data_IF_684418079655
#
_entry.id   IF_684418079655
#
_cell.length_a   1.000
_cell.length_b   1.000
_cell.length_c   1.000
_cell.angle_alpha   90.00
_cell.angle_beta   90.00
_cell.angle_gamma   90.00
#
_symmetry.space_group_name_H-M   'P 1'
#
loop_
_entity.id
_entity.type
_entity.pdbx_description
1 polymer ?
#
# COMPACT_ATOMS: atom_id res chain seq x y z
N UNK A 1 6.63 -56.79 -10.64
CA UNK A 1 7.29 -55.59 -10.92
C UNK A 1 5.77 -55.30 -12.24
N UNK A 2 5.13 -54.22 -11.56
CA UNK A 2 3.60 -53.75 -12.57
C UNK A 2 3.84 -52.76 -13.73
N UNK A 3 4.41 -53.88 -14.35
CA UNK A 3 4.34 -52.31 -16.02
C UNK A 3 2.90 -51.79 -16.41
N UNK A 4 2.43 -50.80 -16.14
CA UNK A 4 1.48 -49.90 -16.06
C UNK A 4 1.62 -49.73 -17.64
N UNK A 5 0.72 -50.34 -18.20
CA UNK A 5 0.93 -50.35 -20.10
C UNK A 5 -0.47 -48.57 -20.41
N UNK A 6 0.51 -47.60 -20.57
CA UNK A 6 0.08 -46.28 -20.81
C UNK A 6 -0.40 -46.29 -22.41
N UNK A 7 -2.02 -46.96 -22.97
CA UNK A 7 -2.85 -46.75 -23.75
C UNK A 7 -1.94 -45.78 -25.06
N UNK A 8 -1.61 -45.53 -26.21
CA UNK A 8 -1.04 -44.53 -27.05
C UNK A 8 -2.07 -43.91 -27.72
N UNK A 9 -2.15 -42.93 -27.14
CA UNK A 9 -3.22 -42.17 -27.67
C UNK A 9 -3.36 -41.78 -29.05
N UNK A 10 -4.45 -42.06 -29.29
CA UNK A 10 -5.26 -41.84 -30.61
C UNK A 10 -5.01 -41.05 -31.10
N UNK A 11 -4.78 -40.55 -32.41
CA UNK A 11 -4.94 -39.26 -33.28
C UNK A 11 -6.36 -39.58 -33.53
N UNK A 12 -6.56 -37.64 -32.93
CA UNK A 12 -8.16 -37.48 -33.50
C UNK A 12 -8.40 -36.72 -34.26
N UNK A 13 -8.88 -36.99 -35.01
CA UNK A 13 -9.68 -36.87 -36.87
C UNK A 13 -10.72 -35.82 -36.23
N UNK A 14 -10.80 -34.42 -36.68
CA UNK A 14 -11.69 -33.41 -36.29
C UNK A 14 -12.65 -33.48 -37.80
N UNK A 15 -14.17 -33.46 -37.89
CA UNK A 15 -14.96 -33.49 -38.81
C UNK A 15 -16.11 -32.25 -38.74
N UNK A 16 -16.33 -31.74 -40.08
CA UNK A 16 -17.27 -30.72 -39.73
C UNK A 16 -18.49 -31.15 -38.56
N UNK A 17 -18.72 -32.30 -38.93
CA UNK A 17 -20.00 -32.66 -38.14
C UNK A 17 -19.89 -32.49 -36.35
N UNK A 18 -18.44 -32.83 -36.35
CA UNK A 18 -17.73 -32.21 -34.80
C UNK A 18 -18.13 -30.97 -34.40
N UNK A 19 -17.96 -30.38 -35.61
CA UNK A 19 -17.45 -28.99 -35.19
C UNK A 19 -19.53 -28.16 -35.01
N UNK A 20 -20.28 -29.04 -35.44
CA UNK A 20 -21.39 -28.17 -35.93
C UNK A 20 -22.28 -28.61 -34.26
N UNK A 21 -21.81 -30.14 -33.75
CA UNK A 21 -22.03 -30.50 -32.78
C UNK A 21 -21.54 -29.59 -31.38
N UNK A 22 -20.45 -29.29 -31.50
CA UNK A 22 -19.88 -28.59 -30.68
C UNK A 22 -20.14 -27.17 -30.53
N UNK A 23 -20.18 -26.52 -31.87
CA UNK A 23 -21.31 -25.10 -31.60
C UNK A 23 -22.38 -25.18 -30.96
N UNK A 24 -23.18 -26.22 -31.18
CA UNK A 24 -24.72 -26.25 -31.11
C UNK A 24 -24.60 -26.34 -29.55
N UNK A 25 -23.89 -26.98 -29.04
CA UNK A 25 -24.47 -27.99 -27.58
C UNK A 25 -23.05 -26.87 -26.64
N UNK A 26 -22.12 -26.10 -27.11
CA UNK A 26 -21.31 -25.93 -26.23
C UNK A 26 -21.11 -24.80 -25.56
N UNK A 27 -22.68 -23.79 -25.52
CA UNK A 27 -23.20 -23.06 -24.67
C UNK A 27 -24.59 -23.47 -23.55
N UNK A 28 -24.84 -24.44 -23.54
CA UNK A 28 -25.75 -25.12 -23.02
C UNK A 28 -25.52 -26.42 -22.24
N UNK A 29 -24.78 -26.47 -22.94
CA UNK A 29 -23.84 -28.23 -22.03
C UNK A 29 -22.03 -28.20 -20.84
N UNK A 30 -22.18 -29.35 -20.33
CA UNK A 30 -21.28 -29.09 -20.14
C UNK A 30 -20.03 -29.72 -21.02
N UNK A 31 -18.94 -29.41 -20.87
CA UNK A 31 -17.90 -29.94 -21.48
C UNK A 31 -17.50 -31.20 -21.50
N UNK A 32 -17.63 -32.06 -20.61
CA UNK A 32 -17.16 -33.63 -20.47
C UNK A 32 -18.38 -34.18 -20.88
N UNK A 33 -19.47 -33.93 -21.18
CA UNK A 33 -20.96 -34.64 -21.67
C UNK A 33 -20.51 -34.44 -22.89
N UNK A 34 -20.26 -33.64 -23.36
CA UNK A 34 -19.74 -33.14 -24.79
C UNK A 34 -18.60 -34.17 -25.91
N UNK A 35 -17.65 -34.18 -24.47
CA UNK A 35 -16.74 -34.79 -24.66
C UNK A 35 -16.81 -36.41 -25.00
N UNK A 36 -18.04 -37.21 -23.88
CA UNK A 36 -18.29 -38.12 -24.08
C UNK A 36 -18.86 -38.69 -24.96
N UNK A 37 -19.53 -37.65 -25.41
CA UNK A 37 -20.68 -37.98 -27.09
C UNK A 37 -19.63 -37.79 -28.05
N UNK A 38 -18.91 -37.19 -28.20
CA UNK A 38 -17.62 -37.25 -29.32
C UNK A 38 -16.75 -37.97 -29.38
N UNK A 39 -16.48 -39.43 -27.98
CA UNK A 39 -15.48 -39.95 -27.64
C UNK A 39 -14.25 -39.41 -27.52
N UNK A 40 -14.18 -37.90 -27.02
CA UNK A 40 -13.24 -37.49 -27.16
C UNK A 40 -12.04 -37.24 -25.63
N UNK A 41 -11.07 -37.25 -25.35
CA UNK A 41 -10.71 -36.10 -23.78
C UNK A 41 -11.47 -34.86 -23.87
N UNK A 42 -11.58 -34.94 -22.66
CA UNK A 42 -12.09 -33.52 -22.64
C UNK A 42 -10.86 -32.38 -22.56
N UNK A 43 -9.50 -32.78 -22.42
CA UNK A 43 -8.36 -31.60 -23.17
C UNK A 43 -9.07 -31.72 -24.58
N UNK A 44 -8.71 -32.47 -25.08
CA UNK A 44 -8.71 -32.45 -27.10
C UNK A 44 -10.38 -31.16 -27.26
N UNK A 45 -11.19 -31.83 -26.36
CA UNK A 45 -12.23 -31.02 -26.99
C UNK A 45 -12.44 -29.29 -26.61
N UNK A 46 -11.54 -29.40 -25.60
CA UNK A 46 -11.59 -27.60 -24.84
C UNK A 46 -10.56 -26.95 -25.39
N UNK A 47 -9.56 -28.16 -26.11
CA UNK A 47 -8.36 -27.03 -27.32
C UNK A 47 -9.37 -27.02 -28.61
N UNK A 48 -9.96 -27.63 -28.72
CA UNK A 48 -10.64 -27.63 -30.35
C UNK A 48 -11.74 -26.51 -30.40
N UNK A 49 -12.20 -26.15 -29.01
CA UNK A 49 -13.22 -25.51 -28.87
C UNK A 49 -12.53 -23.86 -28.71
N UNK A 50 -11.19 -23.69 -28.14
CA UNK A 50 -10.61 -22.63 -28.19
C UNK A 50 -10.21 -22.48 -30.20
N UNK A 51 -9.92 -23.16 -30.66
CA UNK A 51 -9.41 -23.34 -32.12
C UNK A 51 -10.55 -23.17 -32.84
N UNK A 52 -11.46 -23.16 -32.62
CA UNK A 52 -13.04 -22.37 -33.68
C UNK A 52 -13.47 -21.29 -32.45
N UNK A 53 -12.97 -20.79 -31.51
CA UNK A 53 -13.11 -19.41 -31.24
C UNK A 53 -14.42 -19.59 -29.81
N UNK A 54 -14.67 -20.82 -29.66
CA UNK A 54 -15.83 -20.74 -28.91
C UNK A 54 -15.56 -20.52 -27.46
N UNK A 55 -16.22 -19.65 -26.93
CA UNK A 55 -16.36 -19.15 -25.08
C UNK A 55 -17.64 -19.20 -24.68
N UNK A 56 -17.29 -19.87 -23.24
CA UNK A 56 -18.65 -19.88 -23.12
C UNK A 56 -19.45 -18.26 -21.87
N UNK A 57 -20.91 -18.18 -22.33
CA UNK A 57 -21.06 -16.70 -22.55
C UNK A 57 -21.27 -16.86 -20.75
N UNK A 58 -21.82 -17.61 -20.21
CA UNK A 58 -21.97 -17.61 -18.80
C UNK A 58 -20.74 -18.57 -18.11
N UNK A 59 -20.53 -17.69 -16.93
CA UNK A 59 -19.26 -18.34 -16.00
C UNK A 59 -19.71 -19.60 -15.00
N UNK A 60 -18.68 -20.24 -14.72
CA UNK A 60 -18.95 -21.12 -13.68
C UNK A 60 -20.56 -20.77 -12.26
N UNK A 61 -21.04 -20.93 -11.68
CA UNK A 61 -22.08 -21.08 -10.80
C UNK A 61 -21.66 -19.96 -9.70
N UNK A 62 -20.08 -20.08 -9.48
CA UNK A 62 -19.38 -19.38 -7.87
C UNK A 62 -18.57 -18.06 -8.70
N UNK A 63 -18.44 -18.13 -10.19
CA UNK A 63 -18.34 -17.21 -11.14
C UNK A 63 -19.12 -15.99 -11.51
N UNK A 64 -20.73 -16.62 -11.54
CA UNK A 64 -22.01 -16.07 -11.47
C UNK A 64 -22.19 -15.06 -10.05
N UNK A 65 -22.23 -15.73 -9.27
CA UNK A 65 -22.46 -15.31 -7.98
C UNK A 65 -21.29 -13.97 -7.78
N UNK A 66 -20.12 -14.39 -7.91
CA UNK A 66 -19.25 -13.37 -7.80
C UNK A 66 -19.29 -12.07 -8.74
N UNK A 67 -19.99 -12.15 -10.09
CA UNK A 67 -20.37 -10.42 -10.78
C UNK A 67 -21.53 -9.98 -10.02
N UNK A 68 -22.41 -10.54 -9.65
CA UNK A 68 -23.40 -10.23 -9.20
C UNK A 68 -23.03 -9.31 -7.91
N UNK A 69 -22.17 -9.81 -7.05
CA UNK A 69 -21.63 -9.22 -6.06
C UNK A 69 -20.83 -7.74 -6.49
N UNK A 70 -19.68 -8.73 -7.13
CA UNK A 70 -19.05 -7.39 -7.16
C UNK A 70 -19.42 -5.99 -8.29
N UNK A 71 -20.61 -6.28 -8.96
CA UNK A 71 -21.68 -4.84 -9.21
C UNK A 71 -21.95 -4.43 -8.43
N UNK A 72 -22.73 -4.57 -7.24
CA UNK A 72 -22.94 -4.43 -6.23
C UNK A 72 -21.88 -3.65 -5.21
N UNK A 73 -20.83 -4.36 -4.87
CA UNK A 73 -20.01 -4.16 -3.95
C UNK A 73 -18.68 -3.25 -4.57
N UNK A 74 -18.63 -2.64 -5.95
CA UNK A 74 -17.12 -2.13 -6.78
C UNK A 74 -17.15 -0.90 -6.47
N UNK A 75 -17.83 -0.01 -5.76
CA UNK A 75 -18.11 1.13 -5.31
C UNK A 75 -17.07 1.25 -3.93
N UNK A 76 -17.45 0.39 -3.13
CA UNK A 76 -17.57 0.25 -1.53
C UNK A 76 -16.52 -0.58 -1.36
N UNK A 77 -15.79 -1.36 -2.13
CA UNK A 77 -14.91 -2.47 -1.89
C UNK A 77 -13.95 -2.17 -2.73
N UNK A 78 -12.49 -2.72 -1.39
CA UNK A 78 -11.13 -3.13 -2.57
C UNK A 78 -11.24 -4.31 -3.30
N UNK A 79 -10.32 -4.51 -4.14
CA UNK A 79 -10.42 -6.33 -4.85
C UNK A 79 -9.98 -6.81 -4.39
N UNK A 80 -8.98 -6.95 -3.17
CA UNK A 80 -8.79 -7.49 -2.10
C UNK A 80 -9.74 -8.39 -1.19
N UNK A 81 -10.69 -7.44 -0.74
CA UNK A 81 -11.77 -7.35 0.16
C UNK A 81 -13.03 -8.34 -0.27
N UNK A 82 -12.87 -8.14 -1.97
CA UNK A 82 -13.69 -8.47 -2.74
C UNK A 82 -13.58 -10.04 -2.91
N UNK A 83 -12.24 -10.31 -3.14
CA UNK A 83 -11.43 -11.66 -3.24
C UNK A 83 -11.86 -12.28 -2.14
N UNK A 84 -11.65 -11.68 -0.79
CA UNK A 84 -11.79 -12.66 0.62
C UNK A 84 -13.19 -12.60 0.69
N UNK A 85 -13.71 -12.14 0.47
CA UNK A 85 -15.69 -12.42 0.66
C UNK A 85 -15.69 -13.88 -0.52
N UNK A 86 -15.50 -13.55 -1.36
CA UNK A 86 -15.99 -14.99 -2.77
C UNK A 86 -15.16 -15.83 -2.52
N UNK A 87 -14.31 -16.11 -1.88
CA UNK A 87 -13.09 -16.74 -1.75
C UNK A 87 -12.55 -16.88 -3.38
N UNK A 88 -12.60 -15.78 -4.51
CA UNK A 88 -11.90 -15.87 -5.24
C UNK A 88 -10.47 -15.51 -5.60
N UNK A 89 -9.42 -15.68 -6.75
CA UNK A 89 -8.58 -14.70 -6.38
C UNK A 89 -8.70 -13.56 -7.06
N UNK A 90 -7.68 -12.43 -6.45
CA UNK A 90 -7.49 -10.77 -6.74
C UNK A 90 -7.97 -10.85 -8.07
N UNK A 91 -7.27 -11.05 -8.63
CA UNK A 91 -7.33 -11.02 -10.13
C UNK A 91 -8.49 -11.37 -11.07
N UNK A 92 -8.77 -12.55 -10.80
CA UNK A 92 -10.59 -12.58 -11.15
C UNK A 92 -11.61 -11.82 -10.83
N UNK A 93 -11.53 -11.07 -9.57
CA UNK A 93 -12.51 -9.50 -9.26
C UNK A 93 -11.62 -8.50 -10.76
N UNK A 94 -10.54 -8.51 -10.72
CA UNK A 94 -10.36 -7.21 -11.65
C UNK A 94 -10.65 -7.19 -12.69
N UNK A 95 -10.86 -8.84 -13.47
CA UNK A 95 -11.42 -9.63 -14.82
C UNK A 95 -12.84 -8.96 -15.11
N UNK A 96 -13.84 -9.69 -13.71
CA UNK A 96 -14.42 -9.28 -14.03
C UNK A 96 -15.11 -7.87 -13.67
N UNK A 97 -14.23 -7.26 -13.20
CA UNK A 97 -15.02 -5.64 -13.23
C UNK A 97 -14.42 -5.38 -14.57
N UNK A 98 -13.44 -5.15 -15.01
CA UNK A 98 -13.28 -5.14 -16.22
C UNK A 98 -14.17 -5.79 -17.45
N UNK A 99 -14.72 -6.82 -17.49
CA UNK A 99 -15.38 -7.18 -18.33
C UNK A 99 -16.99 -6.44 -17.82
N UNK A 100 -17.23 -5.67 -17.06
CA UNK A 100 -18.40 -5.49 -16.13
C UNK A 100 -18.36 -3.72 -16.74
N UNK A 101 -17.27 -3.41 -17.21
CA UNK A 101 -17.24 -1.47 -17.66
C UNK A 101 -16.92 -1.12 -16.29
N UNK A 102 -16.37 -1.32 -15.04
CA UNK A 102 -16.76 -0.76 -13.83
C UNK A 102 -15.47 -0.08 -13.55
N UNK A 103 -15.59 1.19 -13.44
CA UNK A 103 -14.42 2.59 -13.09
C UNK A 103 -14.91 3.15 -11.99
N UNK A 104 -13.70 3.40 -10.99
CA UNK A 104 -13.94 4.21 -9.74
C UNK A 104 -13.25 5.38 -9.72
N UNK A 105 -14.40 6.10 -9.34
CA UNK A 105 -13.75 7.76 -8.68
C UNK A 105 -12.72 7.93 -7.97
N UNK A 106 -11.90 8.91 -8.53
CA UNK A 106 -10.97 9.54 -7.63
C UNK A 106 -11.19 9.26 -5.67
N UNK A 107 -12.71 9.88 -5.83
CA UNK A 107 -13.43 9.56 -4.50
C UNK A 107 -13.51 8.53 -3.54
N UNK A 108 -14.30 7.82 -4.16
CA UNK A 108 -14.43 6.27 -4.21
C UNK A 108 -12.65 5.69 -3.63
N UNK A 109 -11.81 6.24 -4.57
CA UNK A 109 -10.48 5.31 -4.24
C UNK A 109 -9.59 5.75 -3.22
N UNK A 110 -10.54 7.04 -2.62
CA UNK A 110 -9.62 7.57 -1.59
C UNK A 110 -10.38 7.33 0.08
N UNK A 111 -12.10 6.74 -0.74
CA UNK A 111 -12.53 6.37 0.87
C UNK A 111 -11.93 5.05 0.98
N UNK A 112 -11.72 3.89 0.08
CA UNK A 112 -11.22 2.68 -0.03
C UNK A 112 -9.83 3.03 0.56
N UNK A 113 -9.10 3.45 -0.02
CA UNK A 113 -7.65 3.37 0.46
C UNK A 113 -7.83 4.25 1.93
N UNK A 114 -8.32 4.85 2.56
CA UNK A 114 -8.64 5.58 3.95
C UNK A 114 -8.66 4.28 5.34
N UNK A 115 -10.12 4.09 4.75
CA UNK A 115 -10.59 2.96 5.59
C UNK A 115 -9.29 1.78 5.69
N UNK A 116 -9.33 1.24 4.34
CA UNK A 116 -8.17 -0.02 4.59
C UNK A 116 -6.62 0.38 5.35
N UNK A 117 -6.16 1.74 5.38
CA UNK A 117 -5.25 2.16 5.73
C UNK A 117 -5.53 2.36 7.67
N UNK A 118 -6.94 2.48 8.27
CA UNK A 118 -7.56 2.50 9.51
C UNK A 118 -7.33 1.36 10.03
N UNK A 119 -7.70 0.76 9.30
CA UNK A 119 -7.89 -0.69 9.59
C UNK A 119 -6.05 -1.65 10.01
N UNK A 120 -5.84 -1.30 8.60
CA UNK A 120 -4.25 -1.94 9.17
C UNK A 120 -3.35 -1.29 10.31
N UNK A 121 -3.37 -0.16 10.39
CA UNK A 121 -3.01 0.93 11.35
C UNK A 121 -3.73 0.48 12.94
N UNK A 122 -4.92 -0.21 13.10
CA UNK A 122 -5.83 -0.92 14.10
C UNK A 122 -5.18 -1.75 14.04
N UNK A 123 -5.05 -3.03 13.26
CA UNK A 123 -4.74 -4.13 13.37
C UNK A 123 -3.26 -4.31 14.37
N UNK A 124 -2.23 -3.30 13.68
CA UNK A 124 -1.05 -3.11 14.64
C UNK A 124 -0.67 -2.44 15.31
N UNK A 125 -1.45 -1.70 15.71
CA UNK A 125 -1.89 -1.13 17.38
C UNK A 125 -2.13 -2.80 18.09
N UNK A 126 -2.96 -3.04 17.59
CA UNK A 126 -3.41 -4.32 18.53
C UNK A 126 -2.17 -5.05 18.69
N UNK A 127 -1.57 -5.50 17.98
CA UNK A 127 -0.51 -6.52 17.73
C UNK A 127 0.66 -6.04 19.26
N UNK A 128 1.05 -4.74 19.28
CA UNK A 128 1.50 -3.89 20.16
C UNK A 128 1.22 -3.99 21.26
N UNK A 129 -0.17 -3.44 21.73
CA UNK A 129 -0.86 -3.77 22.94
C UNK A 129 -0.71 -4.99 23.47
N UNK A 130 -1.09 -6.11 22.78
CA UNK A 130 -0.41 -7.78 22.98
C UNK A 130 0.59 -7.95 23.12
N UNK A 131 1.57 -7.24 23.02
CA UNK A 131 3.36 -7.49 22.70
C UNK A 131 3.55 -8.77 21.56
N UNK A 132 2.84 -8.78 20.89
CA UNK A 132 3.21 -9.28 19.69
C UNK A 132 4.15 -8.94 18.98
N UNK A 133 4.64 -9.14 18.36
CA UNK A 133 5.96 -8.82 16.53
C UNK A 133 4.74 -7.81 15.95
N UNK A 134 6.03 -7.12 15.30
CA UNK A 134 4.56 -6.58 14.20
C UNK A 134 4.69 -6.93 12.60
N UNK A 135 3.68 -7.27 12.04
CA UNK A 135 3.24 -7.52 10.98
C UNK A 135 4.05 -6.84 9.71
N UNK A 136 3.85 -5.52 10.14
CA UNK A 136 4.45 -3.93 9.18
C UNK A 136 5.36 -3.13 9.82
N UNK A 137 6.08 -2.72 9.24
CA UNK A 137 7.15 -1.87 9.81
C UNK A 137 6.57 -0.59 9.99
N UNK A 138 5.23 -0.62 9.89
CA UNK A 138 4.67 0.81 10.54
C UNK A 138 4.72 1.52 11.78
N UNK A 139 4.82 2.60 11.87
CA UNK A 139 5.22 3.22 13.02
C UNK A 139 3.99 3.70 13.47
N UNK A 140 3.36 2.63 14.67
CA UNK A 140 1.84 3.10 15.40
C UNK A 140 1.95 3.97 16.51
N UNK A 141 2.56 3.66 17.08
CA UNK A 141 2.92 4.40 18.57
C UNK A 141 4.31 5.73 18.38
N UNK A 142 2.99 7.16 18.60
CA UNK A 142 3.91 8.25 18.53
C UNK A 142 4.27 8.76 19.97
N UNK A 143 5.36 9.31 20.54
CA UNK A 143 5.17 10.15 21.83
C UNK A 143 3.82 11.01 21.49
N UNK A 144 3.39 11.45 21.37
CA UNK A 144 2.42 12.83 21.13
C UNK A 144 2.85 13.53 21.97
N UNK A 145 2.57 13.58 23.57
CA UNK A 145 2.94 14.56 24.44
C UNK A 145 4.56 15.12 23.93
N UNK A 146 5.36 14.07 24.11
CA UNK A 146 6.63 14.31 23.80
C UNK A 146 6.68 15.55 22.51
N UNK A 147 6.45 15.02 21.58
CA UNK A 147 5.92 15.43 20.15
C UNK A 147 5.00 17.10 20.66
N UNK A 148 4.30 16.68 21.02
CA UNK A 148 3.38 18.13 21.29
C UNK A 148 4.12 19.12 22.34
N UNK A 149 5.44 18.80 23.51
CA UNK A 149 5.93 19.35 24.29
C UNK A 149 7.33 20.00 23.55
N UNK A 150 7.97 19.23 22.13
CA UNK A 150 8.86 19.41 21.58
C UNK A 150 8.59 20.99 21.15
N UNK A 151 7.18 20.50 20.13
CA UNK A 151 6.47 21.91 19.56
C UNK A 151 6.51 23.37 20.23
N UNK A 152 5.67 23.10 21.39
CA UNK A 152 5.72 24.10 22.25
C UNK A 152 7.04 24.66 22.59
N UNK A 153 7.97 23.57 23.70
CA UNK A 153 9.31 24.51 23.71
C UNK A 153 9.84 25.08 22.69
N UNK A 154 10.00 24.94 21.28
CA UNK A 154 10.46 25.70 19.84
C UNK A 154 9.89 27.16 20.08
N UNK A 155 8.11 27.32 20.26
CA UNK A 155 7.53 28.36 19.95
C UNK A 155 7.95 29.08 21.14
N UNK A 156 8.58 28.16 22.18
CA UNK A 156 8.33 29.77 23.57
C UNK A 156 10.43 29.87 23.38
N UNK A 157 11.06 30.08 22.65
CA UNK A 157 11.93 30.22 21.81
C UNK A 157 13.46 29.13 22.35
N UNK A 158 13.10 27.94 23.25
CA UNK A 158 14.26 27.27 23.54
C UNK A 158 14.81 26.57 22.11
N UNK A 159 16.39 26.45 22.07
CA UNK A 159 16.67 26.12 21.00
C UNK A 159 17.24 24.59 20.83
N UNK A 160 16.40 23.48 19.66
CA UNK A 160 16.65 22.29 19.94
C UNK A 160 18.43 21.95 19.34
N UNK A 161 19.26 21.67 20.52
CA UNK A 161 20.03 20.65 19.92
C UNK A 161 20.17 19.68 19.06
N UNK A 162 21.23 19.09 18.66
CA UNK A 162 21.18 17.88 17.29
C UNK A 162 21.21 16.54 17.87
N UNK A 163 20.80 16.08 18.71
CA UNK A 163 20.96 14.97 19.46
C UNK A 163 19.01 15.03 19.42
N UNK A 164 18.55 16.15 19.69
CA UNK A 164 16.92 16.16 19.75
C UNK A 164 16.18 15.85 20.71
N UNK A 165 16.79 16.21 21.41
CA UNK A 165 16.66 15.89 23.44
C UNK A 165 16.81 16.92 24.46
N UNK A 166 17.89 17.53 23.76
CA UNK A 166 18.35 18.51 24.57
C UNK A 166 17.95 20.09 23.85
N UNK A 167 17.55 20.88 24.81
CA UNK A 167 17.22 21.96 24.50
C UNK A 167 17.77 23.05 24.88
N UNK A 168 18.56 24.08 24.22
CA UNK A 168 19.11 25.41 25.03
C UNK A 168 18.22 26.40 25.35
N UNK A 169 18.46 27.37 26.17
CA UNK A 169 17.82 28.83 26.55
C UNK A 169 18.95 29.83 26.69
N UNK A 170 18.55 31.19 26.38
CA UNK A 170 19.19 32.09 26.21
C UNK A 170 19.30 32.41 27.98
N UNK A 171 19.76 33.55 28.26
CA UNK A 171 20.09 34.04 29.56
C UNK A 171 18.79 34.80 30.19
N UNK A 172 18.28 35.51 28.50
CA UNK A 172 16.75 36.64 28.54
C UNK A 172 16.10 35.78 28.47
N UNK A 173 15.69 34.46 28.02
CA UNK A 173 14.75 33.78 27.83
C UNK A 173 13.84 33.79 29.04
N UNK A 174 12.38 34.07 29.32
CA UNK A 174 11.49 33.66 30.20
C UNK A 174 11.80 32.24 30.39
N UNK A 175 11.96 31.39 31.43
CA UNK A 175 12.06 30.01 31.59
C UNK A 175 10.50 29.55 31.72
N UNK A 176 10.03 28.19 31.62
CA UNK A 176 8.80 27.82 32.23
C UNK A 176 9.14 26.62 32.86
N UNK A 177 9.27 26.56 34.49
CA UNK A 177 9.64 25.37 34.80
C UNK A 177 8.89 24.08 35.26
N UNK A 178 7.55 24.88 34.90
CA UNK A 178 6.24 23.19 34.63
C UNK A 178 6.62 22.75 34.04
N UNK A 179 7.19 22.92 32.57
CA UNK A 179 7.22 22.95 31.00
C UNK A 179 8.55 22.32 31.01
N UNK A 180 9.43 22.56 31.41
CA UNK A 180 10.90 21.61 32.04
C UNK A 180 10.45 20.50 32.66
N UNK A 181 10.31 20.80 33.45
CA UNK A 181 9.79 19.73 34.52
C UNK A 181 8.87 18.40 34.21
N UNK A 182 8.14 18.49 33.00
CA UNK A 182 7.43 17.43 32.26
C UNK A 182 8.37 17.43 31.12
N UNK A 183 9.09 17.71 30.72
CA UNK A 183 10.08 17.77 29.64
C UNK A 183 10.91 16.93 29.63
N UNK A 184 11.62 16.90 31.12
CA UNK A 184 12.03 15.79 31.80
C UNK A 184 12.03 14.54 32.27
N UNK A 185 10.59 14.31 32.70
CA UNK A 185 9.90 12.64 32.64
C UNK A 185 10.21 12.33 31.26
N UNK A 186 9.77 12.99 29.92
CA UNK A 186 9.70 12.58 28.79
C UNK A 186 10.69 12.48 28.20
N UNK A 187 12.21 12.92 29.17
CA UNK A 187 13.58 12.45 28.39
C UNK A 187 14.11 13.42 27.72
N UNK A 188 13.79 15.09 28.30
CA UNK A 188 14.35 16.35 27.66
C UNK A 188 15.29 16.90 28.72
N UNK A 189 16.63 17.46 27.97
CA UNK A 189 17.45 17.93 28.98
C UNK A 189 17.49 19.39 28.81
N UNK A 190 17.54 20.43 29.84
CA UNK A 190 17.67 21.81 29.36
C UNK A 190 18.72 21.97 29.94
N UNK A 191 19.62 22.99 28.86
CA UNK A 191 20.48 23.40 29.67
C UNK A 191 21.02 25.30 29.04
N UNK A 192 22.09 25.78 29.79
CA UNK A 192 21.40 27.17 28.94
C UNK A 192 22.73 27.19 28.22
N UNK A 193 22.77 28.00 26.75
CA UNK A 193 23.31 28.22 25.84
C UNK A 193 25.10 28.23 25.73
N UNK A 194 25.82 27.72 25.45
CA UNK A 194 26.97 27.48 25.29
C UNK A 194 28.13 29.22 25.00
N UNK A 195 28.35 29.06 25.82
CA UNK A 195 29.30 30.71 25.71
C UNK A 195 29.92 31.16 24.63
N UNK A 196 30.59 29.89 24.56
CA UNK A 196 31.98 29.23 23.38
C UNK A 196 31.56 30.07 22.08
N UNK A 197 30.49 30.73 21.98
CA UNK A 197 30.42 30.97 19.94
C UNK A 197 30.43 32.39 20.75
N UNK A 198 30.92 33.34 21.23
CA UNK A 198 31.11 34.79 21.50
C UNK A 198 33.12 35.09 20.94
N UNK A 199 34.02 33.79 21.28
CA UNK A 199 35.03 34.02 20.93
C UNK A 199 36.19 34.15 19.73
N UNK A 200 34.95 33.17 18.34
CA UNK A 200 35.60 33.45 17.12
C UNK A 200 35.38 34.65 16.27
N UNK A 201 34.32 35.61 16.62
CA UNK A 201 34.09 36.92 15.61
C UNK A 201 35.39 37.64 15.83
N UNK A 202 36.57 37.82 16.98
CA UNK A 202 37.82 38.67 16.90
C UNK A 202 38.38 38.71 16.02
N UNK A 203 38.49 37.52 15.47
CA UNK A 203 39.65 36.61 14.75
C UNK A 203 39.55 36.93 12.81
N UNK A 204 38.05 37.44 12.77
CA UNK A 204 37.68 37.72 11.12
C UNK A 204 37.37 39.17 11.47
N UNK A 205 37.93 39.93 11.89
CA UNK A 205 37.54 41.89 11.71
C UNK A 205 38.13 42.37 10.21
N UNK A 206 37.15 42.47 9.35
CA UNK A 206 38.13 42.52 8.38
C UNK A 206 39.02 43.88 8.10
N UNK A 207 39.91 43.91 7.57
CA UNK A 207 40.65 45.24 7.29
C UNK A 207 40.35 46.52 7.37
N UNK A 208 41.21 47.29 8.36
CA UNK A 208 41.13 48.77 7.71
C UNK A 208 41.45 49.19 6.51
N UNK A 209 40.24 49.84 5.68
CA UNK A 209 40.60 50.53 4.23
C UNK A 209 41.21 51.76 4.76
N UNK A 210 42.51 51.86 3.65
CA UNK A 210 43.23 52.80 3.51
C UNK A 210 42.93 54.25 3.82
N UNK A 211 43.01 55.11 4.63
CA UNK A 211 42.44 56.54 4.52
C UNK A 211 43.91 57.32 3.60
N UNK A 212 43.95 57.59 2.95
CA UNK A 212 44.58 58.85 2.05
C UNK A 212 43.82 59.33 1.24
N UNK A 213 43.51 61.11 1.32
CA UNK A 213 43.39 61.77 0.53
C UNK A 213 43.69 63.33 1.44
N UNK A 214 44.83 63.41 1.21
CA UNK A 214 45.13 65.00 1.37
C UNK A 214 45.89 65.64 0.16
N UNK A 215 45.14 65.79 -0.80
CA UNK A 215 46.11 66.39 -1.87
C UNK A 215 46.31 67.71 -1.25
N UNK A 216 47.64 68.19 -1.60
CA UNK A 216 48.05 69.30 -1.58
C UNK A 216 48.41 70.04 -3.08
N UNK A 217 47.76 70.91 -3.55
CA UNK A 217 48.20 71.27 -4.86
C UNK A 217 48.77 73.03 -4.51
N UNK A 218 49.98 73.21 -4.94
CA UNK A 218 50.44 74.70 -5.08
C UNK A 218 49.69 75.01 -6.84
#
# INVERSE_FOLDING_TARGET
>A
MNTTFQPKTKRIFWTPEHDDILKERFQSEYLHKIAAHLGFSLSSVAKHARELGLRKDNPTGRNRDARAFVEMEYTNLSYQEMAERTGLHRFTIVKIARELGLSRTPEQLRTIRSRRRKELIQKERRRIIFGLDQRTNIKVVSNNQKIRLRGSLKRLGYIPATDGHTFFYYPGLRRHPVKEANGKTLGFTFLPLPTTCAEETEKYSASPAVSANEQTFN
#
